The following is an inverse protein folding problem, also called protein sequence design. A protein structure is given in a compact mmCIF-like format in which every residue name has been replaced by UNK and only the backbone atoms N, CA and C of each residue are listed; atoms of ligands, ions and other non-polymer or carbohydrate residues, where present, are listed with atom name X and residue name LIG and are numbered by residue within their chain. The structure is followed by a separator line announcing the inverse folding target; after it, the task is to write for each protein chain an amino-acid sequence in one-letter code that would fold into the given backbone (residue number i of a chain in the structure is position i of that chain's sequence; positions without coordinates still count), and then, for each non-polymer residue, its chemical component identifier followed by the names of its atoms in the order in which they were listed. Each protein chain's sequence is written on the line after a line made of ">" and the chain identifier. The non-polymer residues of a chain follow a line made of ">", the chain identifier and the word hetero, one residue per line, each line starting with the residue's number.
data_IF_028543668122
#
_entry.id   IF_028543668122
#
_cell.length_a   1.000
_cell.length_b   1.000
_cell.length_c   1.000
_cell.angle_alpha   90.00
_cell.angle_beta   90.00
_cell.angle_gamma   90.00
#
_symmetry.space_group_name_H-M   'P 1'
#
loop_
_entity.id
_entity.type
_entity.pdbx_description
1 polymer ?
#
# COMPACT_ATOMS: atom_id res chain seq x y z
N UNK A 1 -1.68 -71.26 12.30
CA UNK A 1 -1.17 -70.37 13.04
C UNK A 1 -1.96 -68.88 13.25
N UNK A 2 -2.25 -68.51 14.38
CA UNK A 2 -2.93 -67.17 14.73
C UNK A 2 -1.99 -66.14 14.54
N UNK A 3 -1.80 -65.03 14.04
CA UNK A 3 -1.30 -63.95 14.25
C UNK A 3 -1.83 -63.06 15.13
N UNK A 4 -0.69 -62.94 16.23
CA UNK A 4 -1.15 -62.30 17.49
C UNK A 4 -2.40 -60.83 17.27
N UNK A 5 -3.73 -60.85 17.11
CA UNK A 5 -4.60 -59.86 17.05
C UNK A 5 -4.04 -58.63 18.23
N UNK A 6 -3.42 -58.70 19.44
CA UNK A 6 -2.77 -57.57 20.09
C UNK A 6 -1.77 -56.87 19.14
N UNK A 7 -1.25 -57.14 18.35
CA UNK A 7 -0.08 -56.78 17.96
C UNK A 7 -0.71 -55.53 16.98
N UNK A 8 -2.18 -55.59 16.13
CA UNK A 8 -2.85 -55.15 15.14
C UNK A 8 -3.38 -53.83 15.85
N UNK A 9 -3.80 -54.20 17.20
CA UNK A 9 -4.33 -53.37 18.32
C UNK A 9 -3.41 -51.99 18.59
N UNK A 10 -2.51 -52.54 18.75
CA UNK A 10 -1.45 -51.66 19.62
C UNK A 10 -0.53 -50.75 18.56
N UNK A 11 -0.63 -51.16 17.44
CA UNK A 11 -0.54 -50.42 16.15
C UNK A 11 -1.60 -49.39 16.01
N UNK A 12 -2.63 -49.46 15.89
CA UNK A 12 -3.63 -49.02 15.80
C UNK A 12 -4.18 -47.80 16.74
N UNK A 13 -3.37 -48.23 17.70
CA UNK A 13 -3.70 -47.17 18.63
C UNK A 13 -2.19 -46.12 18.51
N UNK A 14 -1.63 -46.66 17.80
CA UNK A 14 -0.20 -45.42 17.92
C UNK A 14 0.03 -44.99 16.97
N UNK A 15 -1.06 -45.49 15.68
CA UNK A 15 -1.65 -44.46 14.36
C UNK A 15 -1.98 -43.34 14.86
N UNK A 16 -3.41 -43.48 16.09
CA UNK A 16 -4.17 -42.46 15.96
C UNK A 16 -3.76 -41.40 17.14
N UNK A 17 -2.59 -41.60 17.73
CA UNK A 17 -2.04 -40.87 19.03
C UNK A 17 -1.15 -39.82 18.19
N UNK A 18 -0.68 -40.53 17.09
CA UNK A 18 0.60 -39.91 16.22
C UNK A 18 0.57 -39.46 15.02
N UNK A 19 -1.05 -39.33 14.66
CA UNK A 19 -1.79 -38.75 13.53
C UNK A 19 -1.28 -37.17 13.78
N UNK A 20 -0.67 -36.61 12.72
CA UNK A 20 0.24 -35.23 12.61
C UNK A 20 -0.86 -34.98 12.39
N UNK A 21 -1.98 -34.64 11.86
CA UNK A 21 -3.40 -34.04 11.44
C UNK A 21 -3.81 -33.27 13.47
N UNK A 22 -3.68 -34.35 14.17
CA UNK A 22 -4.30 -34.20 15.44
C UNK A 22 -2.65 -33.69 16.59
N UNK A 23 -1.86 -33.51 15.94
CA UNK A 23 -0.78 -33.65 17.07
C UNK A 23 0.59 -32.32 17.07
N UNK A 24 0.20 -31.71 15.52
CA UNK A 24 1.15 -30.78 15.13
C UNK A 24 0.26 -29.84 14.58
N UNK A 25 -0.03 -28.58 15.32
CA UNK A 25 0.00 -27.39 14.44
C UNK A 25 0.52 -26.31 13.26
N UNK A 26 1.38 -27.06 12.72
CA UNK A 26 2.50 -26.69 11.53
C UNK A 26 1.60 -27.56 10.53
N UNK A 27 1.41 -28.97 11.02
CA UNK A 27 0.29 -29.57 9.65
C UNK A 27 -1.38 -29.15 9.40
N UNK A 28 -1.46 -28.91 10.27
CA UNK A 28 -2.75 -28.23 10.07
C UNK A 28 -2.58 -26.68 9.80
N UNK A 29 -1.61 -25.93 9.57
CA UNK A 29 -1.93 -24.75 9.02
C UNK A 29 -1.51 -24.86 7.33
N UNK A 30 -2.31 -25.41 6.39
CA UNK A 30 -2.19 -25.75 5.35
C UNK A 30 -2.94 -24.06 4.58
N UNK A 31 -1.66 -23.24 4.41
CA UNK A 31 -2.16 -21.74 3.63
C UNK A 31 -3.41 -21.61 3.24
N UNK A 32 -4.27 -21.47 3.82
CA UNK A 32 -5.94 -20.86 3.02
C UNK A 32 -5.30 -20.75 1.70
N UNK A 33 -6.03 -20.81 0.66
CA UNK A 33 -5.30 -20.06 -0.47
C UNK A 33 -5.59 -18.85 -0.71
N UNK A 34 -4.97 -17.79 -0.56
CA UNK A 34 -5.10 -16.26 -0.92
C UNK A 34 -6.23 -16.06 -1.72
N UNK A 35 -7.53 -15.45 -0.86
CA UNK A 35 -8.59 -14.69 -1.86
C UNK A 35 -8.06 -13.54 -3.27
N UNK A 36 -7.91 -14.22 -4.39
CA UNK A 36 -7.46 -13.03 -5.36
C UNK A 36 -8.33 -11.71 -5.68
N UNK A 37 -7.93 -10.96 -5.18
CA UNK A 37 -8.78 -9.66 -4.95
C UNK A 37 -8.76 -9.24 -6.73
N UNK A 38 -10.10 -8.92 -7.05
CA UNK A 38 -10.26 -8.27 -8.36
C UNK A 38 -10.45 -6.73 -7.92
N UNK A 39 -9.70 -5.52 -8.50
CA UNK A 39 -10.26 -4.19 -8.19
C UNK A 39 -11.51 -4.02 -9.26
N UNK A 40 -12.51 -3.33 -8.04
CA UNK A 40 -13.60 -2.39 -8.85
C UNK A 40 -13.12 -1.80 -9.92
N UNK A 41 -12.16 -0.91 -9.80
CA UNK A 41 -12.00 0.25 -10.82
C UNK A 41 -11.26 -0.21 -11.79
N UNK A 42 -11.02 0.35 -13.19
CA UNK A 42 -10.16 -0.01 -13.91
C UNK A 42 -8.91 0.81 -13.92
N UNK A 43 -7.94 0.79 -14.33
CA UNK A 43 -7.19 1.58 -14.32
C UNK A 43 -7.01 2.90 -14.94
N UNK A 44 -7.67 2.85 -15.84
CA UNK A 44 -8.01 3.86 -16.61
C UNK A 44 -9.54 4.87 -15.98
N UNK A 45 -10.39 4.33 -15.66
CA UNK A 45 -10.91 4.77 -14.72
C UNK A 45 -10.22 5.69 -13.34
N UNK A 46 -9.58 5.46 -13.18
CA UNK A 46 -8.43 5.52 -12.18
C UNK A 46 -7.65 7.21 -12.49
N UNK A 47 -6.84 6.97 -13.73
CA UNK A 47 -6.61 8.08 -14.41
C UNK A 47 -7.82 8.75 -14.86
N UNK A 48 -8.58 8.36 -15.38
CA UNK A 48 -9.61 10.18 -15.21
C UNK A 48 -9.80 10.61 -14.53
N UNK A 49 -10.57 9.89 -13.15
CA UNK A 49 -10.51 11.02 -11.67
C UNK A 49 -9.23 11.55 -11.48
N UNK A 50 -8.21 11.31 -12.05
CA UNK A 50 -7.27 12.09 -11.06
C UNK A 50 -6.84 13.26 -12.38
N UNK A 51 -7.01 13.02 -13.73
CA UNK A 51 -7.02 13.73 -14.83
C UNK A 51 -8.31 15.08 -14.69
N UNK A 52 -9.24 15.10 -14.51
CA UNK A 52 -10.75 15.63 -13.96
C UNK A 52 -9.96 16.61 -13.02
N UNK A 53 -9.44 16.61 -12.17
CA UNK A 53 -9.33 17.37 -10.76
C UNK A 53 -7.73 18.24 -10.99
N UNK A 54 -7.23 18.22 -12.36
CA UNK A 54 -6.51 18.46 -13.06
C UNK A 54 -6.62 19.54 -14.39
N UNK A 55 -7.88 18.98 -15.24
CA UNK A 55 -8.35 20.00 -15.97
C UNK A 55 -9.02 21.07 -16.07
N UNK A 56 -8.48 22.40 -15.49
CA UNK A 56 -9.21 23.79 -16.35
C UNK A 56 -8.29 25.07 -16.54
N UNK A 57 -7.38 25.08 -15.46
CA UNK A 57 -6.67 26.70 -15.35
C UNK A 57 -5.29 26.39 -15.24
N UNK A 58 -4.03 26.52 -16.06
CA UNK A 58 -3.39 26.51 -16.49
C UNK A 58 -1.86 25.87 -14.88
N UNK A 59 -1.92 24.24 -15.30
CA UNK A 59 -1.96 24.09 -13.70
C UNK A 59 -0.50 24.66 -12.82
N UNK A 60 -0.70 24.49 -11.85
CA UNK A 60 0.53 24.50 -10.65
C UNK A 60 1.10 22.92 -10.67
N UNK A 61 1.89 22.71 -11.94
CA UNK A 61 2.93 21.85 -12.69
C UNK A 61 4.49 22.05 -11.48
N UNK A 62 4.25 20.79 -10.72
CA UNK A 62 5.61 20.53 -10.13
C UNK A 62 6.26 19.33 -10.21
N UNK A 63 7.13 19.59 -10.08
CA UNK A 63 8.87 18.95 -10.69
C UNK A 63 8.45 17.82 -9.02
N UNK A 64 7.96 18.09 -8.23
CA UNK A 64 8.17 16.77 -7.22
C UNK A 64 6.58 15.95 -7.70
N UNK A 65 6.91 14.90 -7.44
CA UNK A 65 5.59 14.02 -7.58
C UNK A 65 5.02 13.67 -6.27
N UNK A 66 4.07 14.14 -5.90
CA UNK A 66 3.58 13.83 -4.73
C UNK A 66 2.74 12.00 -4.60
N UNK A 67 2.97 11.77 -3.83
CA UNK A 67 2.42 10.31 -3.33
C UNK A 67 0.98 10.47 -3.05
N UNK A 68 0.20 9.38 -3.33
CA UNK A 68 -1.41 9.10 -3.11
C UNK A 68 -1.93 10.68 -2.25
N UNK A 69 -1.76 10.22 -1.14
CA UNK A 69 -2.08 11.12 0.05
C UNK A 69 -1.62 12.46 -0.16
N UNK A 70 -0.65 12.87 -0.70
CA UNK A 70 -0.20 14.29 -0.44
C UNK A 70 -0.79 14.92 -1.61
N UNK A 71 -0.95 14.09 -2.93
CA UNK A 71 -1.22 14.77 -3.80
C UNK A 71 -2.78 15.87 -3.84
N UNK A 72 -3.68 14.79 -3.31
CA UNK A 72 -4.65 15.81 -3.09
C UNK A 72 -4.82 16.74 -1.85
N UNK A 73 -3.66 17.12 -1.06
CA UNK A 73 -3.69 18.53 -0.43
C UNK A 73 -2.45 19.35 -0.06
N UNK A 74 -1.81 18.73 -1.37
CA UNK A 74 -0.29 19.84 -1.36
C UNK A 74 -0.40 20.75 -2.25
N UNK A 75 -0.76 20.66 -3.60
CA UNK A 75 -1.14 21.75 -4.77
C UNK A 75 -2.32 22.70 -4.09
N UNK A 76 -3.31 21.99 -3.83
CA UNK A 76 -4.46 22.96 -3.43
C UNK A 76 -3.48 24.19 -1.79
N UNK A 77 -3.08 23.48 -1.08
CA UNK A 77 -2.38 24.15 0.03
C UNK A 77 -0.85 25.13 -0.45
N UNK A 78 -0.53 25.15 -1.28
CA UNK A 78 0.42 25.67 -2.03
C UNK A 78 0.22 26.47 -2.64
N UNK A 79 -1.10 25.99 -3.19
CA UNK A 79 -2.07 27.21 -4.60
C UNK A 79 -1.60 28.76 -4.38
N UNK A 80 -1.55 29.02 -2.72
CA UNK A 80 -1.15 30.56 -2.66
C UNK A 80 -0.11 31.15 -2.55
N UNK A 81 0.71 30.52 -2.64
CA UNK A 81 2.36 30.89 -3.06
C UNK A 81 2.48 30.84 -4.17
N UNK A 82 2.09 30.06 -5.38
CA UNK A 82 1.92 30.13 -6.43
C UNK A 82 1.45 31.40 -7.11
N UNK A 83 0.00 32.07 -6.82
CA UNK A 83 -0.98 32.99 -7.12
C UNK A 83 -0.10 34.06 -7.09
N UNK A 84 0.71 34.43 -5.62
CA UNK A 84 1.12 35.04 -5.19
C UNK A 84 2.62 35.82 -5.92
N UNK A 85 2.88 34.52 -6.33
CA UNK A 85 4.04 34.60 -7.04
C UNK A 85 5.46 34.67 -6.34
N UNK A 86 5.14 33.89 -5.08
CA UNK A 86 6.51 33.59 -4.17
C UNK A 86 7.07 32.31 -4.28
N UNK A 87 6.80 31.60 -4.98
CA UNK A 87 7.02 30.25 -5.77
C UNK A 87 6.49 29.54 -7.10
N UNK A 88 7.70 29.22 -7.83
CA UNK A 88 7.34 28.63 -9.15
C UNK A 88 7.54 27.37 -9.11
N UNK A 89 7.99 26.66 -8.34
CA UNK A 89 8.04 24.83 -8.77
C UNK A 89 8.12 24.54 -6.99
N UNK A 90 7.53 23.23 -6.93
CA UNK A 90 8.48 22.51 -5.76
C UNK A 90 9.23 21.19 -6.43
N UNK A 91 10.69 21.22 -5.77
CA UNK A 91 11.76 20.42 -6.56
C UNK A 91 11.63 19.44 -5.79
N UNK A 92 11.53 19.48 -4.19
CA UNK A 92 11.89 17.66 -3.81
C UNK A 92 11.03 17.73 -1.94
N UNK A 93 10.26 16.77 -1.82
CA UNK A 93 10.41 16.75 0.05
C UNK A 93 11.93 16.30 0.16
N UNK A 94 12.17 17.58 1.36
CA UNK A 94 13.61 17.35 2.64
C UNK A 94 13.30 16.26 3.15
N UNK A 95 12.32 16.69 4.31
CA UNK A 95 11.65 15.95 5.61
C UNK A 95 10.60 15.65 6.08
N UNK A 96 9.75 14.71 5.93
CA UNK A 96 8.75 13.58 6.35
C UNK A 96 8.53 13.71 7.60
N UNK A 97 7.26 14.39 8.77
CA UNK A 97 7.25 14.67 9.82
C UNK A 97 6.06 14.19 11.01
N UNK A 98 5.71 13.78 12.03
CA UNK A 98 4.54 14.10 12.49
C UNK A 98 3.47 14.95 12.12
N UNK A 99 4.16 16.04 12.37
CA UNK A 99 3.72 17.60 12.65
C UNK A 99 3.66 18.55 11.55
N UNK A 100 4.74 18.01 10.43
CA UNK A 100 5.40 19.38 9.39
C UNK A 100 6.14 18.26 8.35
N UNK A 101 5.66 18.72 7.50
CA UNK A 101 6.63 18.08 6.16
C UNK A 101 7.52 19.68 5.50
N UNK A 102 8.60 19.20 5.43
CA UNK A 102 9.38 20.21 4.72
C UNK A 102 9.48 19.55 3.38
N UNK A 103 9.25 21.30 2.50
CA UNK A 103 9.54 20.42 1.09
C UNK A 103 10.34 22.24 0.52
N UNK A 104 11.10 21.70 -0.81
CA UNK A 104 12.57 22.57 -1.14
C UNK A 104 11.52 23.39 -2.42
N UNK A 105 11.34 24.27 -2.73
CA UNK A 105 10.29 24.98 -3.71
C UNK A 105 11.31 26.17 -4.76
N UNK A 106 11.66 26.10 -5.59
CA UNK A 106 11.91 27.59 -6.47
C UNK A 106 11.62 28.80 -6.18
N UNK A 107 12.11 30.13 -5.80
CA UNK A 107 11.92 30.83 -5.65
C UNK A 107 11.12 31.64 -6.83
N UNK A 108 10.43 32.45 -6.90
CA UNK A 108 10.03 33.18 -7.90
C UNK A 108 11.35 34.64 -8.24
N UNK A 109 11.63 34.65 -9.33
CA UNK A 109 12.61 35.84 -9.25
C UNK A 109 12.62 36.90 -9.49
N UNK A 110 11.89 37.51 -8.54
CA UNK A 110 11.19 39.17 -8.11
C UNK A 110 11.24 39.04 -7.01
N UNK A 111 11.48 37.36 -6.30
CA UNK A 111 11.26 37.80 -4.87
C UNK A 111 12.64 37.11 -3.91
N UNK A 112 13.46 35.98 -5.37
CA UNK A 112 14.87 35.70 -4.59
C UNK A 112 15.91 35.63 -5.36
#
# INVERSE_FOLDING_TARGET
>A
MSFDSGYDERYDAYETAFDPMKTDRQARRKRKPRVKHQPKKSHEQIMENIADTQGLEGGFETTYVPGLFEEGWLLSSLRSFYDQALITDVLARVRGGKEANVYRCAAHPTTG
#
